data_IF_933897823421
#
_entry.id   IF_933897823421
#
_cell.length_a   1.000
_cell.length_b   1.000
_cell.length_c   1.000
_cell.angle_alpha   90.00
_cell.angle_beta   90.00
_cell.angle_gamma   90.00
#
_symmetry.space_group_name_H-M   'P 1'
#
loop_
_entity.id
_entity.type
_entity.pdbx_description
1 polymer ?
#
# COMPACT_ATOMS: atom_id res chain seq x y z
N UNK A 1 -30.22 18.66 11.60
CA UNK A 1 -31.13 19.56 12.76
C UNK A 1 -30.81 21.51 12.33
N UNK A 2 -32.47 21.90 11.63
CA UNK A 2 -32.77 22.95 11.56
C UNK A 2 -31.56 24.17 12.22
N UNK A 3 -31.01 24.31 11.00
CA UNK A 3 -30.28 25.88 10.73
C UNK A 3 -30.31 26.66 10.31
N UNK A 4 -30.79 27.95 11.19
CA UNK A 4 -31.28 29.16 10.49
C UNK A 4 -30.53 30.05 11.28
N UNK A 5 -29.34 30.26 10.24
CA UNK A 5 -28.10 31.31 10.30
C UNK A 5 -29.06 32.28 9.99
N UNK A 6 -28.56 33.68 10.79
CA UNK A 6 -28.89 34.80 10.31
C UNK A 6 -28.56 35.20 8.64
N UNK A 7 -29.92 35.70 8.24
CA UNK A 7 -29.99 36.00 6.38
C UNK A 7 -29.10 34.97 5.27
N UNK A 8 -29.41 33.37 6.03
CA UNK A 8 -29.34 31.95 5.20
C UNK A 8 -30.86 31.34 4.99
N UNK A 9 -31.29 31.28 3.87
CA UNK A 9 -32.65 30.14 3.64
C UNK A 9 -32.24 29.15 4.60
N UNK A 10 -33.96 28.78 5.33
CA UNK A 10 -34.28 27.55 5.91
C UNK A 10 -32.90 26.44 5.12
N UNK A 11 -32.41 25.28 6.04
CA UNK A 11 -31.35 24.23 5.63
C UNK A 11 -31.89 22.77 6.56
N UNK A 12 -32.22 21.84 5.64
CA UNK A 12 -32.14 20.65 6.62
C UNK A 12 -31.39 19.76 6.29
N UNK A 13 -30.14 19.65 7.05
CA UNK A 13 -29.14 18.68 6.63
C UNK A 13 -29.59 17.61 6.76
N UNK A 14 -29.36 16.63 5.76
CA UNK A 14 -30.16 14.64 5.62
C UNK A 14 -29.02 14.24 5.54
N UNK A 15 -28.65 12.60 5.70
CA UNK A 15 -27.92 12.05 5.20
C UNK A 15 -28.88 11.00 4.13
N UNK A 16 -28.20 10.96 3.06
CA UNK A 16 -28.89 10.33 2.03
C UNK A 16 -28.08 8.70 1.83
N UNK A 17 -29.02 7.70 2.21
CA UNK A 17 -28.23 6.84 2.62
C UNK A 17 -28.92 5.79 0.42
N UNK A 18 -27.65 5.83 -0.03
CA UNK A 18 -27.73 5.20 -1.45
C UNK A 18 -26.54 4.49 -1.54
N UNK A 19 -26.63 3.21 -2.76
CA UNK A 19 -25.29 2.61 -3.23
C UNK A 19 -24.95 3.34 -3.93
N UNK A 20 -23.30 3.76 -3.92
CA UNK A 20 -22.79 4.62 -4.83
C UNK A 20 -22.37 3.16 -6.28
N UNK A 21 -21.23 3.73 -7.20
CA UNK A 21 -21.18 2.74 -8.11
C UNK A 21 -20.85 1.73 -8.32
N UNK A 22 -20.25 1.71 -7.24
CA UNK A 22 -19.59 0.13 -6.37
C UNK A 22 -20.57 -0.90 -5.54
N UNK A 23 -21.55 0.18 -5.72
CA UNK A 23 -23.02 -0.91 -4.59
C UNK A 23 -22.71 -0.51 -3.05
N UNK A 24 -21.69 0.14 -2.96
CA UNK A 24 -21.64 0.15 -1.38
C UNK A 24 -22.04 1.24 -0.80
N UNK A 25 -22.55 1.21 0.71
CA UNK A 25 -23.58 2.49 1.64
C UNK A 25 -22.33 3.62 1.82
N UNK A 26 -23.14 4.71 1.18
CA UNK A 26 -21.82 6.28 1.65
C UNK A 26 -22.82 6.76 1.79
N UNK A 27 -22.76 7.22 3.28
CA UNK A 27 -23.88 8.59 3.37
C UNK A 27 -23.31 9.46 3.16
N UNK A 28 -24.35 10.35 1.70
CA UNK A 28 -24.11 11.82 1.98
C UNK A 28 -25.11 13.04 2.40
N UNK A 29 -24.07 13.95 3.03
CA UNK A 29 -25.11 14.76 3.88
C UNK A 29 -25.06 15.90 2.83
N UNK A 30 -26.55 16.42 2.81
CA UNK A 30 -26.97 16.66 2.13
C UNK A 30 -28.13 17.78 2.19
N UNK A 31 -28.31 19.03 1.74
CA UNK A 31 -29.80 19.50 1.91
C UNK A 31 -31.18 19.09 1.58
N UNK A 32 -32.42 18.50 2.49
CA UNK A 32 -33.25 18.18 2.00
C UNK A 32 -33.85 19.30 1.27
N UNK A 33 -34.24 20.24 1.33
CA UNK A 33 -35.15 21.16 0.59
C UNK A 33 -34.61 21.17 -0.82
N UNK A 34 -33.08 21.22 -1.48
CA UNK A 34 -32.14 21.07 -2.41
C UNK A 34 -32.47 19.76 -3.57
N UNK A 35 -32.48 18.72 -2.47
CA UNK A 35 -32.52 16.82 -3.07
C UNK A 35 -34.11 17.01 -3.60
N UNK A 36 -34.80 17.60 -2.69
CA UNK A 36 -36.55 17.46 -3.08
C UNK A 36 -37.09 18.58 -4.28
N UNK A 37 -36.01 19.47 -4.41
CA UNK A 37 -36.16 20.56 -5.29
C UNK A 37 -35.55 19.96 -7.07
N UNK A 38 -34.55 19.15 -6.65
CA UNK A 38 -33.97 18.73 -7.77
C UNK A 38 -34.90 17.78 -8.87
N UNK A 39 -35.44 16.83 -7.78
CA UNK A 39 -35.49 15.69 -8.34
C UNK A 39 -37.13 15.64 -8.46
N UNK A 40 -38.21 14.95 -9.06
CA UNK A 40 -39.34 15.10 -9.44
C UNK A 40 -39.78 12.78 -8.64
N UNK A 41 -40.47 13.17 -7.31
CA UNK A 41 -41.12 11.99 -6.74
C UNK A 41 -42.32 11.74 -6.90
N UNK A 42 -42.61 10.35 -7.10
CA UNK A 42 -44.22 10.67 -7.26
C UNK A 42 -44.84 9.95 -5.78
N UNK A 43 -43.80 9.59 -4.78
CA UNK A 43 -43.74 9.49 -3.45
C UNK A 43 -43.14 9.79 -2.26
N UNK A 44 -43.35 10.40 -1.80
CA UNK A 44 -42.69 10.81 -0.48
C UNK A 44 -42.75 10.75 1.01
N UNK A 45 -42.08 9.79 1.88
CA UNK A 45 -42.81 9.15 3.14
C UNK A 45 -42.06 9.77 3.83
N UNK A 46 -42.71 10.36 4.82
CA UNK A 46 -42.17 11.18 6.27
C UNK A 46 -42.16 10.24 7.32
N UNK A 47 -41.76 9.59 7.94
CA UNK A 47 -41.89 8.79 8.86
C UNK A 47 -41.08 9.02 10.36
N UNK A 48 -42.14 9.28 11.12
CA UNK A 48 -41.80 10.05 12.28
C UNK A 48 -41.56 8.57 13.59
N UNK A 49 -40.25 8.20 13.83
CA UNK A 49 -40.42 6.69 15.16
C UNK A 49 -40.52 7.62 16.40
N UNK A 50 -40.72 7.34 17.04
CA UNK A 50 -41.44 7.33 18.40
C UNK A 50 -41.04 6.14 19.36
N UNK A 51 -40.45 6.30 19.95
CA UNK A 51 -40.07 4.90 20.83
C UNK A 51 -40.06 5.22 22.64
N UNK A 52 -41.47 4.62 23.14
CA UNK A 52 -42.08 4.50 24.30
C UNK A 52 -40.99 4.03 25.32
N UNK A 53 -40.68 4.11 26.05
CA UNK A 53 -39.87 3.61 27.60
C UNK A 53 -40.37 3.95 28.53
N UNK A 54 -40.04 2.73 29.92
CA UNK A 54 -40.49 3.61 31.51
C UNK A 54 -40.06 3.93 31.81
N UNK A 55 -40.70 5.11 32.36
CA UNK A 55 -39.99 6.30 32.32
C UNK A 55 -39.99 7.30 32.29
N UNK A 56 -39.65 6.97 31.12
CA UNK A 56 -39.33 7.95 29.92
C UNK A 56 -41.15 9.31 29.83
N UNK A 57 -40.56 10.51 29.63
CA UNK A 57 -41.87 11.41 29.51
C UNK A 57 -41.67 11.30 27.81
N UNK A 58 -42.68 11.36 26.87
CA UNK A 58 -42.50 12.19 25.56
C UNK A 58 -42.41 13.59 25.17
N UNK A 59 -41.15 14.05 25.09
CA UNK A 59 -40.74 14.97 24.77
C UNK A 59 -41.39 16.05 23.78
N UNK A 60 -42.16 16.96 24.87
CA UNK A 60 -43.21 18.28 23.93
C UNK A 60 -42.42 18.67 22.92
N UNK A 61 -41.72 18.94 22.98
CA UNK A 61 -40.29 19.66 22.01
C UNK A 61 -40.26 18.96 20.91
N UNK A 62 -39.93 17.70 21.10
CA UNK A 62 -39.78 16.88 19.76
C UNK A 62 -41.27 16.85 19.07
N UNK A 63 -42.09 16.86 19.78
CA UNK A 63 -43.40 16.81 18.89
C UNK A 63 -43.78 17.66 18.11
N UNK A 64 -43.05 19.40 18.47
CA UNK A 64 -43.31 20.61 17.81
C UNK A 64 -42.13 20.61 16.96
N UNK A 65 -40.99 20.14 17.01
CA UNK A 65 -40.06 20.29 15.62
C UNK A 65 -40.54 19.02 14.68
N UNK A 66 -41.15 17.68 14.96
CA UNK A 66 -41.72 17.40 13.97
C UNK A 66 -42.61 17.91 13.31
N UNK A 67 -43.93 18.83 13.18
CA UNK A 67 -43.99 19.53 13.12
C UNK A 67 -44.00 20.63 11.89
N UNK A 68 -43.08 20.82 12.71
CA UNK A 68 -42.59 22.21 11.50
C UNK A 68 -41.86 22.06 10.79
N UNK A 69 -40.17 20.83 10.63
CA UNK A 69 -39.54 19.76 9.92
C UNK A 69 -41.27 19.22 8.97
N UNK A 70 -41.94 18.59 9.15
CA UNK A 70 -42.89 18.60 8.27
C UNK A 70 -43.48 19.48 7.44
N UNK A 71 -43.82 20.48 8.19
CA UNK A 71 -44.95 21.36 7.72
C UNK A 71 -43.95 22.14 6.68
N UNK A 72 -42.55 22.43 6.76
CA UNK A 72 -41.52 23.02 5.58
C UNK A 72 -41.17 21.68 4.65
N UNK A 73 -41.31 20.73 4.91
CA UNK A 73 -41.20 19.56 3.74
C UNK A 73 -42.09 19.66 2.82
N UNK A 74 -43.31 19.21 3.40
CA UNK A 74 -44.69 19.16 2.64
C UNK A 74 -44.84 20.97 1.91
N UNK A 75 -44.62 21.69 2.28
CA UNK A 75 -44.49 23.15 1.65
C UNK A 75 -43.34 23.14 0.22
N UNK A 76 -42.54 22.44 0.20
CA UNK A 76 -40.98 22.61 -0.75
C UNK A 76 -41.91 21.48 -1.62
N UNK A 77 -42.80 20.86 -1.76
CA UNK A 77 -42.86 19.60 -2.46
C UNK A 77 -43.60 20.42 -3.58
N UNK A 78 -44.22 19.87 -4.72
CA UNK A 78 -45.61 20.20 -5.71
C UNK A 78 -45.88 19.46 -5.73
N UNK A 79 -47.16 19.69 -4.41
CA UNK A 79 -48.49 18.89 -4.05
C UNK A 79 -49.49 18.91 -4.92
N UNK A 80 -50.38 17.53 -5.00
CA UNK A 80 -51.77 17.72 -5.96
C UNK A 80 -52.43 18.55 -5.53
N UNK A 81 -52.96 18.99 -5.93
CA UNK A 81 -54.56 20.22 -5.03
C UNK A 81 -55.22 19.02 -4.41
N UNK A 82 -55.42 19.58 -3.41
CA UNK A 82 -57.13 18.81 -3.30
C UNK A 82 -58.57 18.87 -4.38
N UNK A 83 -58.73 17.96 -5.22
CA UNK A 83 -59.66 17.92 -5.78
C UNK A 83 -59.15 17.66 -7.31
N UNK A 84 -58.17 17.36 -7.66
CA UNK A 84 -57.75 16.93 -9.02
C UNK A 84 -57.61 15.52 -8.96
N UNK A 85 -58.50 15.35 -10.67
CA UNK A 85 -58.63 13.90 -11.25
C UNK A 85 -57.87 12.62 -11.31
N UNK A 86 -58.37 11.64 -11.38
CA UNK A 86 -57.27 10.58 -11.96
C UNK A 86 -56.58 10.72 -13.02
N UNK A 87 -54.70 10.70 -13.15
CA UNK A 87 -54.55 11.33 -14.19
C UNK A 87 -53.66 12.72 -14.02
N UNK A 88 -53.78 13.26 -13.13
CA UNK A 88 -52.77 14.49 -13.31
C UNK A 88 -51.62 14.19 -12.59
N UNK A 89 -50.37 15.01 -12.67
CA UNK A 89 -49.13 14.54 -12.24
C UNK A 89 -48.87 15.36 -10.89
N UNK A 90 -48.55 14.75 -9.41
CA UNK A 90 -48.02 15.14 -8.70
C UNK A 90 -47.29 14.45 -7.42
N UNK A 91 -46.68 14.95 -6.32
CA UNK A 91 -46.08 14.65 -5.23
C UNK A 91 -47.11 13.30 -4.14
N UNK A 92 -47.35 12.26 -4.30
CA UNK A 92 -48.06 11.77 -2.82
C UNK A 92 -47.54 11.76 -1.58
N UNK A 93 -47.48 12.73 -0.81
CA UNK A 93 -46.99 12.59 0.67
C UNK A 93 -47.76 11.65 1.37
N UNK A 94 -47.25 10.85 1.92
CA UNK A 94 -47.41 9.84 3.59
C UNK A 94 -46.58 10.36 4.56
N UNK A 95 -47.12 10.92 5.66
CA UNK A 95 -47.17 11.04 6.92
C UNK A 95 -47.69 10.10 8.28
N UNK A 96 -46.29 9.15 8.55
CA UNK A 96 -46.55 7.95 9.12
C UNK A 96 -46.14 8.08 10.63
N UNK A 97 -46.62 8.52 11.66
CA UNK A 97 -46.10 8.58 13.26
C UNK A 97 -45.77 6.69 13.34
N UNK A 98 -44.68 6.15 13.45
CA UNK A 98 -44.80 5.00 13.98
C UNK A 98 -43.98 4.80 15.32
N UNK A 99 -44.86 4.50 16.45
CA UNK A 99 -44.62 4.38 17.59
C UNK A 99 -44.46 2.93 18.18
N UNK A 100 -43.16 2.45 18.89
CA UNK A 100 -42.68 1.47 19.51
C UNK A 100 -42.25 1.46 20.63
N UNK A 101 -42.79 0.22 20.97
CA UNK A 101 -42.82 0.10 22.96
C UNK A 101 -42.69 -1.57 23.14
N UNK A 102 -41.49 -1.38 24.53
CA UNK A 102 -41.95 -3.21 24.55
C UNK A 102 -42.96 -3.35 25.45
N UNK A 103 -42.74 -4.86 25.66
CA UNK A 103 -44.15 -5.36 25.93
C UNK A 103 -44.58 -5.11 27.71
N UNK A 104 -43.09 -4.48 28.17
CA UNK A 104 -43.64 -4.35 29.70
C UNK A 104 -44.21 -2.86 30.39
N UNK A 105 -44.36 -2.04 29.14
CA UNK A 105 -44.51 -1.04 29.01
C UNK A 105 -46.39 -0.62 29.82
N UNK A 106 -46.31 -0.27 31.25
CA UNK A 106 -47.69 0.03 31.40
C UNK A 106 -48.00 1.51 30.91
N UNK A 107 -49.75 1.66 30.99
CA UNK A 107 -50.93 2.48 29.86
C UNK A 107 -50.53 3.91 30.39
N UNK A 108 -49.68 4.67 31.12
CA UNK A 108 -50.18 5.91 31.64
C UNK A 108 -49.28 7.06 30.76
N UNK A 109 -49.98 7.72 30.27
CA UNK A 109 -49.06 8.98 29.81
C UNK A 109 -48.96 9.36 28.43
N UNK A 110 -49.17 8.44 27.56
CA UNK A 110 -48.57 8.28 25.92
C UNK A 110 -49.43 9.15 24.83
N UNK A 111 -50.49 9.71 24.67
CA UNK A 111 -51.29 10.27 24.30
C UNK A 111 -50.38 11.44 23.77
N UNK A 112 -49.63 12.09 23.94
CA UNK A 112 -48.23 13.16 23.40
C UNK A 112 -47.78 13.08 22.60
N UNK A 113 -47.54 11.12 22.02
CA UNK A 113 -46.76 10.75 21.06
C UNK A 113 -47.89 9.98 20.08
N UNK A 114 -49.21 10.62 20.14
CA UNK A 114 -49.83 10.03 18.96
C UNK A 114 -49.89 11.54 18.28
N UNK A 115 -50.39 12.99 19.29
CA UNK A 115 -49.97 14.55 18.63
C UNK A 115 -49.60 14.62 17.50
N UNK A 116 -50.28 15.26 16.55
CA UNK A 116 -49.62 16.20 15.58
C UNK A 116 -50.37 15.72 14.11
N UNK A 117 -49.64 16.26 12.91
CA UNK A 117 -50.97 16.68 11.74
C UNK A 117 -50.30 15.21 10.75
N UNK A 118 -50.47 13.79 11.14
CA UNK A 118 -49.85 12.75 11.07
C UNK A 118 -51.41 12.27 10.15
N UNK A 119 -50.87 11.60 9.25
CA UNK A 119 -51.98 10.64 8.08
C UNK A 119 -52.21 9.48 8.69
N UNK A 120 -51.35 8.71 9.46
CA UNK A 120 -51.88 7.56 10.64
C UNK A 120 -50.86 6.95 11.26
N UNK A 121 -51.48 6.70 12.06
CA UNK A 121 -50.39 6.08 13.43
C UNK A 121 -50.31 4.60 13.36
N UNK A 122 -49.04 3.99 13.40
CA UNK A 122 -48.84 2.53 13.07
C UNK A 122 -47.97 2.11 14.48
N UNK A 123 -48.63 1.44 15.02
CA UNK A 123 -47.80 0.50 16.57
C UNK A 123 -47.43 0.19 16.33
N UNK A 124 -45.99 -0.43 16.46
CA UNK A 124 -45.42 -1.80 16.47
C UNK A 124 -45.90 -2.74 17.55
N UNK A 125 -46.37 -3.88 17.03
CA UNK A 125 -47.26 -4.95 18.15
C UNK A 125 -45.54 -5.68 18.78
N UNK A 126 -45.45 -5.16 20.35
CA UNK A 126 -44.79 -5.62 21.00
C UNK A 126 -44.48 -7.12 21.21
N UNK A 127 -44.40 -7.49 20.18
CA UNK A 127 -43.88 -9.06 20.02
C UNK A 127 -43.03 -9.23 18.60
N UNK A 128 -41.78 -10.35 19.12
CA UNK A 128 -40.99 -10.86 17.76
C UNK A 128 -41.71 -11.83 17.81
N UNK A 129 -41.44 -11.96 15.95
CA UNK A 129 -42.09 -13.02 14.89
C UNK A 129 -41.16 -13.42 14.16
N UNK A 130 -40.85 -14.62 13.91
CA UNK A 130 -40.41 -15.11 12.88
C UNK A 130 -41.51 -15.83 11.56
N UNK A 131 -42.59 -16.21 12.13
CA UNK A 131 -43.90 -16.54 11.09
C UNK A 131 -44.86 -15.42 11.47
N UNK A 132 -45.77 -15.29 10.45
CA UNK A 132 -47.14 -14.49 10.39
C UNK A 132 -48.49 -14.82 11.54
N UNK A 133 -48.12 -16.28 11.85
CA UNK A 133 -48.77 -16.94 12.63
C UNK A 133 -48.76 -17.49 14.07
N UNK A 134 -47.57 -16.74 14.67
CA UNK A 134 -47.33 -17.37 15.65
C UNK A 134 -45.92 -16.07 15.94
N UNK A 135 -46.27 -15.90 17.70
CA UNK A 135 -45.34 -14.92 18.12
C UNK A 135 -44.37 -16.51 18.81
N UNK A 136 -42.77 -15.49 18.52
CA UNK A 136 -41.97 -15.98 19.22
C UNK A 136 -41.46 -15.66 20.74
N UNK A 137 -41.47 -14.32 21.29
CA UNK A 137 -40.91 -13.63 21.96
C UNK A 137 -41.34 -12.33 22.62
N UNK A 138 -41.70 -11.77 23.28
CA UNK A 138 -41.92 -10.77 24.03
C UNK A 138 -40.90 -9.37 23.54
N UNK A 139 -40.86 -8.40 23.40
CA UNK A 139 -40.15 -7.23 22.88
C UNK A 139 -39.78 -6.37 24.54
N UNK A 140 -38.26 -6.99 25.15
CA UNK A 140 -37.85 -5.99 26.21
C UNK A 140 -37.31 -5.00 25.63
N UNK A 141 -36.81 -3.55 26.49
CA UNK A 141 -35.61 -2.55 26.45
C UNK A 141 -33.91 -3.45 26.48
N UNK A 142 -33.89 -3.71 25.49
CA UNK A 142 -32.95 -4.48 25.87
C UNK A 142 -32.14 -4.08 24.32
N UNK A 143 -30.96 -4.70 23.69
CA UNK A 143 -30.03 -4.66 22.59
C UNK A 143 -30.88 -4.73 21.33
N UNK A 144 -32.02 -5.74 21.81
CA UNK A 144 -32.48 -6.56 20.24
C UNK A 144 -34.12 -5.37 20.51
N UNK A 145 -34.57 -4.44 21.29
CA UNK A 145 -35.05 -3.14 21.02
C UNK A 145 -35.37 -2.20 19.95
N UNK A 146 -33.51 -2.25 19.80
CA UNK A 146 -33.21 -1.28 18.94
C UNK A 146 -33.29 -1.82 17.20
N UNK A 147 -33.08 -3.13 17.41
CA UNK A 147 -33.04 -4.10 16.36
C UNK A 147 -34.32 -4.50 15.65
N UNK A 148 -35.16 -4.36 16.31
CA UNK A 148 -36.73 -4.28 16.78
C UNK A 148 -37.67 -3.71 16.23
N UNK A 149 -37.22 -1.86 16.65
CA UNK A 149 -37.28 -0.64 16.09
C UNK A 149 -37.04 -0.38 14.92
N UNK A 150 -35.81 -0.25 14.28
CA UNK A 150 -34.98 -0.48 13.26
C UNK A 150 -35.52 -1.59 11.72
N UNK A 151 -36.05 -2.80 12.18
CA UNK A 151 -37.22 -3.41 11.32
C UNK A 151 -37.90 -2.86 11.30
N UNK A 152 -39.44 -2.79 12.30
CA UNK A 152 -40.27 -1.66 12.00
C UNK A 152 -40.32 -0.63 11.13
N UNK A 153 -38.97 0.22 11.42
CA UNK A 153 -39.13 1.59 10.53
C UNK A 153 -38.72 1.18 9.35
N UNK A 154 -37.70 0.27 8.64
CA UNK A 154 -37.57 0.03 7.88
C UNK A 154 -38.61 -0.80 6.47
N UNK A 155 -39.48 -1.27 7.14
CA UNK A 155 -41.05 -2.21 6.86
C UNK A 155 -42.03 -0.80 6.40
N UNK A 156 -42.09 0.03 7.59
CA UNK A 156 -42.65 1.41 7.28
C UNK A 156 -42.57 2.24 6.22
N UNK A 157 -41.15 2.29 5.74
CA UNK A 157 -40.66 3.32 5.17
C UNK A 157 -40.26 2.57 3.85
N UNK A 158 -40.49 1.32 3.70
CA UNK A 158 -40.30 0.33 2.51
C UNK A 158 -38.78 0.69 1.98
N UNK A 159 -37.83 0.23 3.00
CA UNK A 159 -36.62 0.65 3.02
C UNK A 159 -35.91 -0.71 2.34
N UNK A 160 -36.22 -1.93 2.59
CA UNK A 160 -35.95 -2.90 2.33
C UNK A 160 -35.33 -3.14 0.83
N UNK A 161 -34.32 -4.06 0.78
CA UNK A 161 -33.81 -3.88 -0.41
C UNK A 161 -34.43 -5.35 -1.52
N UNK A 162 -34.47 -4.50 -2.92
CA UNK A 162 -35.80 -5.32 -3.32
C UNK A 162 -37.56 -5.24 -3.21
N UNK A 163 -37.79 -4.67 -2.51
CA UNK A 163 -38.90 -3.94 -1.98
C UNK A 163 -39.03 -2.33 -1.68
N UNK A 164 -39.28 -1.63 -2.78
CA UNK A 164 -39.18 -0.13 -2.73
C UNK A 164 -40.90 0.45 -2.21
N UNK A 165 -41.66 -0.28 -1.92
CA UNK A 165 -42.95 0.26 -1.55
C UNK A 165 -43.00 -0.12 0.21
N UNK A 166 -43.88 0.72 0.67
CA UNK A 166 -44.46 0.98 1.52
C UNK A 166 -46.05 -0.07 1.40
N UNK A 167 -45.86 -0.94 2.71
CA UNK A 167 -47.31 -2.16 2.58
C UNK A 167 -48.47 -0.68 3.08
N UNK A 168 -47.79 0.18 3.42
CA UNK A 168 -49.21 2.28 3.66
C UNK A 168 -49.43 2.95 2.80
N UNK A 169 -48.87 2.28 1.16
CA UNK A 169 -48.59 2.98 0.33
C UNK A 169 -49.92 2.22 -0.49
N UNK A 170 -50.11 0.94 -0.42
CA UNK A 170 -51.47 -0.08 -1.09
C UNK A 170 -52.26 0.45 -0.13
N UNK A 171 -52.44 1.26 0.76
CA UNK A 171 -54.08 1.23 1.36
C UNK A 171 -54.17 2.73 1.02
N UNK A 172 -55.73 2.40 0.69
CA UNK A 172 -56.41 3.49 -0.03
C UNK A 172 -56.17 4.51 1.28
N UNK A 173 -55.79 5.93 0.73
CA UNK A 173 -55.51 7.27 1.59
C UNK A 173 -57.09 7.51 1.72
N UNK A 174 -57.81 7.68 1.35
CA UNK A 174 -59.78 8.26 1.87
C UNK A 174 -60.45 6.98 2.63
N UNK A 175 -59.70 5.49 3.01
CA UNK A 175 -59.97 4.91 3.67
C UNK A 175 -59.36 4.82 5.24
N UNK A 176 -57.75 6.07 5.23
CA UNK A 176 -57.05 6.43 5.95
C UNK A 176 -57.67 7.32 5.90
N UNK A 177 -58.27 8.03 7.26
CA UNK A 177 -59.20 9.16 7.87
C UNK A 177 -58.12 9.19 9.30
N UNK A 178 -57.84 11.01 9.04
CA UNK A 178 -56.84 11.36 10.25
C UNK A 178 -57.01 10.85 11.53
N UNK A 179 -55.80 10.03 12.02
CA UNK A 179 -56.22 9.61 13.29
C UNK A 179 -55.98 7.92 13.41
N UNK A 180 -56.57 7.57 12.07
CA UNK A 180 -56.72 6.04 12.43
C UNK A 180 -55.06 5.17 12.90
N UNK A 181 -55.44 4.02 13.33
CA UNK A 181 -54.07 3.26 14.56
C UNK A 181 -54.59 1.91 13.86
N UNK A 182 -52.92 1.81 13.37
CA UNK A 182 -52.35 0.21 12.80
C UNK A 182 -51.57 -0.33 13.41
N UNK A 183 -51.79 -1.50 13.95
CA UNK A 183 -51.03 -2.90 14.10
C UNK A 183 -50.19 -3.17 13.44
N UNK A 184 -48.60 -2.48 13.61
CA UNK A 184 -47.97 -2.84 12.35
C UNK A 184 -46.97 -4.57 13.33
N UNK A 185 -47.41 -5.83 12.51
CA UNK A 185 -46.89 -6.79 12.39
C UNK A 185 -46.23 -7.42 11.25
N UNK A 186 -44.71 -7.11 11.41
CA UNK A 186 -43.75 -7.37 10.75
C UNK A 186 -42.57 -8.44 10.85
N UNK A 187 -42.61 -9.21 9.48
CA UNK A 187 -42.11 -10.71 9.87
C UNK A 187 -41.49 -10.48 8.46
N UNK A 188 -40.06 -10.42 8.33
CA UNK A 188 -38.73 -10.52 7.36
C UNK A 188 -38.43 -12.11 6.81
N UNK A 189 -38.63 -12.42 5.35
CA UNK A 189 -38.33 -13.65 4.41
C UNK A 189 -37.17 -12.99 3.87
N UNK A 190 -36.00 -13.30 4.39
CA UNK A 190 -35.19 -12.93 3.03
C UNK A 190 -35.20 -14.16 2.08
N UNK A 191 -35.36 -14.16 0.63
CA UNK A 191 -35.06 -15.00 -0.38
C UNK A 191 -33.53 -14.59 -0.85
N UNK A 192 -32.73 -15.72 -0.66
CA UNK A 192 -31.83 -15.61 -1.36
C UNK A 192 -31.71 -16.20 -2.40
N UNK A 193 -31.62 -15.54 -3.60
CA UNK A 193 -31.70 -16.09 -5.03
C UNK A 193 -30.46 -16.27 -5.66
N UNK A 194 -30.17 -17.11 -6.48
CA UNK A 194 -28.96 -17.37 -6.69
C UNK A 194 -28.04 -16.18 -7.52
N UNK A 195 -29.31 -15.45 -8.22
CA UNK A 195 -28.77 -13.91 -8.38
C UNK A 195 -28.02 -13.20 -7.26
N UNK A 196 -28.92 -12.95 -5.74
CA UNK A 196 -28.09 -12.09 -4.83
C UNK A 196 -26.65 -13.20 -4.25
N UNK A 197 -26.89 -14.39 -4.23
CA UNK A 197 -26.04 -14.97 -3.77
C UNK A 197 -24.55 -14.87 -4.63
N UNK A 198 -24.73 -14.86 -6.13
CA UNK A 198 -23.82 -14.80 -6.93
C UNK A 198 -22.93 -13.21 -7.26
N UNK A 199 -24.14 -12.10 -6.60
CA UNK A 199 -23.81 -10.79 -6.34
C UNK A 199 -23.04 -10.39 -5.11
N UNK A 200 -23.49 -10.86 -3.72
CA UNK A 200 -22.83 -11.21 -2.69
C UNK A 200 -21.41 -12.01 -3.04
N UNK A 201 -21.18 -13.00 -3.76
CA UNK A 201 -20.17 -13.47 -3.51
C UNK A 201 -18.87 -12.55 -4.64
N UNK A 202 -19.32 -12.44 -6.00
CA UNK A 202 -18.49 -11.18 -6.58
C UNK A 202 -18.33 -10.12 -5.64
N UNK A 203 -18.99 -9.62 -4.72
CA UNK A 203 -18.81 -8.48 -4.42
C UNK A 203 -17.83 -9.03 -3.12
N UNK A 204 -17.97 -9.87 -2.44
CA UNK A 204 -16.62 -10.70 -1.28
C UNK A 204 -15.57 -11.16 -2.39
N UNK A 205 -15.51 -11.29 -3.40
CA UNK A 205 -14.44 -11.45 -4.16
C UNK A 205 -13.61 -10.74 -4.86
N UNK A 206 -14.14 -9.59 -5.08
CA UNK A 206 -13.75 -8.30 -5.33
C UNK A 206 -13.72 -7.09 -4.20
N UNK A 207 -13.60 -7.54 -3.34
CA UNK A 207 -13.29 -6.94 -1.93
C UNK A 207 -12.06 -7.49 -1.43
N UNK A 208 -12.18 -9.29 -1.75
CA UNK A 208 -11.23 -9.64 -1.41
C UNK A 208 -9.45 -9.48 -2.64
N UNK A 209 -10.03 -8.72 -3.18
CA UNK A 209 -9.28 -8.70 -4.95
C UNK A 209 -8.38 -7.39 -4.93
N UNK A 210 -9.40 -6.50 -3.85
CA UNK A 210 -9.17 -5.53 -3.79
C UNK A 210 -7.48 -5.05 -3.14
N UNK A 211 -6.57 -4.50 -2.93
CA UNK A 211 -5.47 -3.77 -1.78
C UNK A 211 -5.89 -2.85 -0.93
N UNK A 212 -6.73 -2.45 -0.51
CA UNK A 212 -7.16 -1.79 0.48
C UNK A 212 -8.18 -1.87 1.16
N UNK A 213 -8.90 -3.57 0.66
CA UNK A 213 -9.65 -3.60 1.27
C UNK A 213 -9.35 -4.43 3.04
N UNK A 214 -10.11 -4.29 4.19
CA UNK A 214 -9.55 -5.71 5.08
C UNK A 214 -10.02 -6.77 4.46
N UNK A 215 -9.36 -8.24 4.68
CA UNK A 215 -10.23 -9.30 4.60
C UNK A 215 -10.55 -9.52 5.58
N UNK A 216 -10.47 -9.42 6.65
CA UNK A 216 -11.02 -9.16 7.76
C UNK A 216 -12.26 -8.18 8.51
N UNK A 217 -12.46 -7.16 7.78
CA UNK A 217 -13.52 -6.26 8.12
C UNK A 217 -14.68 -7.49 9.04
N UNK A 218 -15.36 -6.68 9.69
CA UNK A 218 -16.81 -7.65 10.47
C UNK A 218 -17.72 -7.99 9.09
N UNK A 219 -17.79 -6.44 8.28
CA UNK A 219 -18.99 -6.32 6.77
C UNK A 219 -18.83 -7.59 6.07
N UNK A 220 -17.23 -8.07 6.22
CA UNK A 220 -17.43 -9.18 4.90
C UNK A 220 -17.11 -10.58 5.82
N UNK A 221 -17.37 -10.62 7.50
CA UNK A 221 -17.64 -11.73 8.26
C UNK A 221 -16.51 -13.14 7.86
N UNK A 222 -14.97 -12.71 7.29
CA UNK A 222 -14.17 -13.84 6.94
C UNK A 222 -13.06 -13.68 7.98
N UNK A 223 -13.68 -14.58 9.51
CA UNK A 223 -12.53 -14.77 10.15
C UNK A 223 -11.89 -16.17 9.90
N UNK A 224 -10.50 -16.12 9.42
CA UNK A 224 -9.50 -17.78 9.54
C UNK A 224 -9.35 -17.99 10.85
N UNK A 225 -9.80 -19.51 11.23
CA UNK A 225 -9.61 -19.68 12.51
C UNK A 225 -7.86 -19.70 12.72
N UNK A 226 -7.71 -19.37 14.02
CA UNK A 226 -6.20 -19.52 14.03
C UNK A 226 -5.33 -18.24 13.94
N UNK A 227 -5.94 -17.36 13.19
CA UNK A 227 -5.05 -16.10 12.93
C UNK A 227 -5.27 -14.78 13.95
N UNK A 228 -4.21 -14.12 14.42
CA UNK A 228 -5.03 -12.68 14.76
C UNK A 228 -4.16 -11.62 14.04
N UNK A 229 -4.61 -10.79 13.53
CA UNK A 229 -4.70 -9.37 12.85
C UNK A 229 -3.21 -8.60 13.25
N UNK A 230 -2.19 -8.02 12.27
CA UNK A 230 -1.48 -7.39 12.74
C UNK A 230 -1.58 -5.94 13.30
N UNK A 231 -1.66 -5.39 14.28
CA UNK A 231 -1.92 -4.38 14.39
C UNK A 231 -1.70 -3.39 13.27
N UNK A 232 -2.05 -1.92 13.19
CA UNK A 232 -2.26 -0.75 11.73
C UNK A 232 -0.42 0.10 11.86
N UNK A 233 -0.35 -0.29 13.34
CA UNK A 233 0.92 0.35 14.39
C UNK A 233 2.12 -0.44 14.09
N UNK A 234 2.27 -1.94 13.95
CA UNK A 234 3.05 -2.65 14.12
C UNK A 234 3.39 -3.27 12.34
N UNK A 235 2.64 -2.77 11.16
CA UNK A 235 2.77 -3.58 10.14
C UNK A 235 4.19 -2.75 9.46
N UNK A 236 4.78 -2.04 9.83
CA UNK A 236 6.04 -1.98 9.15
C UNK A 236 7.28 -2.34 9.51
N UNK A 237 6.59 -2.83 11.05
CA UNK A 237 7.95 -3.73 11.95
C UNK A 237 8.21 -4.82 11.26
N UNK A 238 6.36 -5.29 10.97
CA UNK A 238 6.48 -7.15 10.75
C UNK A 238 7.15 -6.78 9.49
N UNK A 239 6.89 -5.92 8.12
CA UNK A 239 7.40 -6.16 6.79
C UNK A 239 8.73 -5.45 6.80
N UNK A 240 9.50 -4.54 7.97
CA UNK A 240 11.30 -4.75 8.21
C UNK A 240 11.54 -5.99 8.30
N UNK A 241 10.72 -6.96 9.31
CA UNK A 241 11.31 -8.12 9.70
C UNK A 241 11.19 -8.97 8.65
N UNK A 242 10.34 -9.04 7.83
CA UNK A 242 10.10 -10.24 6.42
C UNK A 242 10.98 -9.85 5.65
N UNK A 243 11.65 -8.24 5.28
CA UNK A 243 13.22 -8.38 4.83
C UNK A 243 14.18 -8.63 4.64
N UNK A 244 14.25 -8.70 6.15
CA UNK A 244 15.48 -9.15 7.04
C UNK A 244 15.31 -11.26 6.82
N UNK A 245 14.58 -11.04 6.98
CA UNK A 245 14.44 -12.52 6.48
C UNK A 245 14.55 -13.07 5.25
N UNK A 246 14.31 -12.56 4.09
CA UNK A 246 14.75 -12.82 2.74
C UNK A 246 15.72 -12.34 2.58
N UNK A 247 16.53 -11.41 3.74
CA UNK A 247 18.13 -11.29 3.07
C UNK A 247 18.87 -12.24 3.94
N UNK A 248 18.09 -13.12 5.00
CA UNK A 248 19.05 -14.00 5.45
C UNK A 248 18.85 -15.23 4.66
N UNK A 249 17.98 -15.51 3.62
CA UNK A 249 18.02 -16.98 3.04
C UNK A 249 19.11 -17.22 2.44
N UNK A 250 19.53 -18.72 2.03
CA UNK A 250 20.40 -18.83 1.52
C UNK A 250 21.70 -18.23 2.25
N UNK A 251 22.28 -18.25 2.72
CA UNK A 251 23.61 -17.18 3.47
C UNK A 251 23.93 -16.22 2.80
N UNK A 252 22.46 -15.12 2.34
CA UNK A 252 23.11 -13.81 1.95
C UNK A 252 23.22 -13.53 0.76
N UNK A 253 22.20 -14.34 -0.49
CA UNK A 253 22.55 -14.79 -1.89
C UNK A 253 22.44 -13.48 -2.12
N UNK A 254 21.14 -12.69 -1.87
CA UNK A 254 21.03 -11.03 -1.88
C UNK A 254 21.71 -10.03 -1.76
N UNK A 255 22.50 -10.39 -0.66
CA UNK A 255 23.07 -9.52 0.04
C UNK A 255 24.49 -9.20 -0.52
N UNK A 256 24.83 -7.59 -0.07
CA UNK A 256 26.86 -7.17 -1.07
C UNK A 256 27.25 -7.91 -0.54
N UNK A 257 27.98 -9.26 -0.89
CA UNK A 257 29.20 -9.60 -0.36
C UNK A 257 30.31 -8.57 -1.07
N UNK A 258 31.14 -7.81 -0.70
CA UNK A 258 32.38 -6.82 -0.98
C UNK A 258 33.24 -8.16 -1.04
N UNK A 259 34.02 -8.06 -2.23
CA UNK A 259 34.93 -9.33 -2.69
C UNK A 259 35.80 -8.88 -2.08
N UNK A 260 36.36 -10.30 -0.82
CA UNK A 260 37.42 -10.71 -0.17
C UNK A 260 38.71 -9.61 -0.84
N UNK A 261 39.14 -8.03 -0.10
CA UNK A 261 39.83 -7.71 -0.44
C UNK A 261 41.14 -8.93 0.15
N UNK A 262 42.08 -8.77 -1.68
CA UNK A 262 43.15 -9.37 -1.33
C UNK A 262 44.38 -8.90 0.25
N UNK A 263 44.47 -9.92 0.77
CA UNK A 263 45.43 -9.49 1.92
C UNK A 263 46.38 -9.21 1.45
N UNK A 264 46.72 -8.18 2.35
CA UNK A 264 48.33 -7.77 1.59
C UNK A 264 49.06 -8.92 2.23
N UNK A 265 49.87 -9.05 1.09
CA UNK A 265 51.08 -9.91 1.30
C UNK A 265 51.99 -10.12 2.32
N UNK A 266 51.54 -11.25 3.01
CA UNK A 266 52.15 -11.44 4.46
C UNK A 266 53.72 -10.36 4.68
N UNK A 267 54.01 -9.39 5.63
CA UNK A 267 54.65 -9.01 5.72
C UNK A 267 55.77 -10.15 6.54
N UNK A 268 56.80 -10.42 5.23
CA UNK A 268 57.63 -10.97 6.03
C UNK A 268 58.67 -10.62 6.91
N UNK A 269 59.01 -11.29 8.18
CA UNK A 269 59.78 -10.93 9.20
C UNK A 269 61.22 -11.74 8.57
N UNK A 270 61.88 -10.91 8.08
CA UNK A 270 63.52 -11.63 7.51
C UNK A 270 64.56 -10.90 8.46
N UNK A 271 64.68 -12.08 9.60
CA UNK A 271 65.88 -12.01 10.43
C UNK A 271 67.26 -11.47 9.87
N UNK A 272 67.79 -10.60 10.62
CA UNK A 272 68.89 -9.63 10.39
C UNK A 272 70.53 -10.41 9.28
N UNK A 273 70.47 -11.69 9.82
CA UNK A 273 71.44 -12.38 9.08
C UNK A 273 71.31 -13.09 8.14
N UNK A 274 70.04 -13.32 7.88
CA UNK A 274 69.18 -13.55 5.78
C UNK A 274 69.30 -11.95 5.44
N UNK A 275 69.36 -11.32 5.75
CA UNK A 275 69.55 -9.26 4.94
C UNK A 275 70.76 -9.81 5.09
N UNK A 276 71.68 -9.89 5.95
CA UNK A 276 73.29 -9.88 5.41
C UNK A 276 73.74 -10.58 4.49
N UNK A 277 73.48 -11.98 4.57
CA UNK A 277 73.72 -13.38 3.56
C UNK A 277 72.78 -12.59 2.48
N UNK A 278 71.32 -12.09 2.41
CA UNK A 278 71.11 -12.09 0.76
C UNK A 278 71.73 -10.60 0.60
N UNK A 279 72.07 -9.93 1.18
CA UNK A 279 73.25 -8.85 0.71
C UNK A 279 74.27 -9.16 0.13
N UNK A 280 75.09 -9.80 0.83
CA UNK A 280 76.52 -10.27 0.27
C UNK A 280 76.26 -11.37 -1.18
N UNK A 281 75.45 -11.92 -0.98
CA UNK A 281 74.71 -12.91 -2.64
C UNK A 281 74.76 -11.93 -3.27
N UNK A 282 73.75 -10.31 -3.43
CA UNK A 282 73.86 -9.63 -4.50
C UNK A 282 75.14 -8.99 -4.58
N UNK A 283 75.58 -8.14 -3.94
CA UNK A 283 76.87 -7.56 -4.60
C UNK A 283 77.68 -8.39 -4.63
N UNK A 284 77.94 -10.38 -4.59
CA UNK A 284 78.30 -10.40 -5.21
C UNK A 284 78.29 -10.77 -6.49
N UNK A 285 76.95 -11.26 -6.85
CA UNK A 285 76.14 -11.19 -8.58
C UNK A 285 76.27 -10.08 -9.17
N UNK A 286 76.59 -8.99 -8.70
CA UNK A 286 76.70 -7.87 -8.74
C UNK A 286 78.01 -7.49 -9.26
N UNK A 287 79.24 -7.97 -8.86
CA UNK A 287 80.68 -7.89 -8.22
C UNK A 287 80.95 -8.85 -9.68
N UNK A 288 80.67 -10.78 -10.27
CA UNK A 288 80.25 -11.22 -11.45
C UNK A 288 80.39 -10.40 -12.82
N UNK A 289 79.50 -9.69 -12.78
CA UNK A 289 78.84 -8.95 -14.01
C UNK A 289 79.41 -7.50 -14.14
N UNK A 290 80.40 -6.88 -13.38
CA UNK A 290 81.05 -5.90 -13.61
C UNK A 290 82.35 -6.43 -14.42
N UNK A 291 83.42 -6.92 -14.58
CA UNK A 291 84.06 -7.35 -16.02
C UNK A 291 83.28 -7.61 -17.17
N UNK A 292 82.02 -7.88 -17.24
CA UNK A 292 81.15 -8.11 -18.32
C UNK A 292 81.08 -6.78 -19.06
N UNK A 293 80.77 -6.07 -18.30
CA UNK A 293 80.00 -4.54 -18.59
C UNK A 293 81.56 -3.90 -18.76
N UNK A 294 82.59 -4.18 -18.00
CA UNK A 294 83.57 -3.24 -18.44
C UNK A 294 83.82 -3.77 -20.10
N UNK A 295 83.82 -4.92 -20.16
CA UNK A 295 84.33 -5.27 -21.65
C UNK A 295 83.51 -4.55 -22.59
N UNK A 296 82.17 -4.66 -22.57
CA UNK A 296 80.66 -3.90 -23.24
C UNK A 296 81.71 -2.70 -23.15
N UNK A 297 81.77 -1.94 -22.29
CA UNK A 297 81.93 -0.20 -22.36
C UNK A 297 82.94 -0.19 -23.12
N UNK A 298 84.21 -1.26 -23.07
CA UNK A 298 85.44 -1.15 -23.71
C UNK A 298 85.27 -1.56 -25.27
N UNK A 299 84.60 -1.97 -25.52
CA UNK A 299 84.09 -2.74 -26.65
C UNK A 299 83.49 -1.06 -27.37
N UNK A 300 82.21 -0.77 -26.97
CA UNK A 300 81.28 0.39 -27.09
C UNK A 300 82.42 1.31 -27.42
N UNK A 301 83.19 1.98 -26.75
CA UNK A 301 84.16 2.87 -26.57
C UNK A 301 85.53 2.73 -28.25
N UNK A 302 85.43 1.48 -28.64
CA UNK A 302 86.15 1.19 -30.00
C UNK A 302 84.92 1.15 -31.06
N UNK A 303 84.18 0.78 -30.74
CA UNK A 303 82.72 0.77 -31.86
C UNK A 303 82.61 2.50 -31.90
N UNK A 304 82.44 3.37 -31.37
CA UNK A 304 82.43 4.52 -31.16
C UNK A 304 83.87 5.17 -32.11
N UNK A 305 84.91 5.01 -31.53
CA UNK A 305 86.02 5.60 -32.35
C UNK A 305 85.90 5.17 -33.78
N UNK A 306 85.13 3.82 -34.18
CA UNK A 306 85.78 3.06 -35.13
C UNK A 306 84.44 3.85 -36.17
N UNK A 307 83.19 4.19 -35.37
CA UNK A 307 81.90 5.20 -36.34
C UNK A 307 82.43 6.26 -36.71
N UNK A 308 83.32 7.08 -35.81
CA UNK A 308 83.80 8.46 -35.73
C UNK A 308 84.68 8.05 -37.26
N UNK A 309 85.58 7.20 -37.01
CA UNK A 309 87.27 7.28 -37.92
C UNK A 309 86.09 6.62 -39.16
N UNK A 310 85.38 6.06 -39.52
CA UNK A 310 85.19 5.29 -41.13
C UNK A 310 83.91 6.03 -41.49
N UNK A 311 82.75 6.24 -40.56
CA UNK A 311 81.71 7.12 -41.40
C UNK A 311 81.20 7.98 -41.42
N UNK A 312 81.89 8.67 -40.66
CA UNK A 312 81.51 9.79 -40.25
C UNK A 312 80.40 10.24 -39.32
N UNK A 313 79.81 11.68 -39.18
CA UNK A 313 78.97 11.74 -38.14
C UNK A 313 77.63 12.00 -38.87
N UNK A 314 77.61 11.77 -39.75
CA UNK A 314 76.15 11.64 -40.34
C UNK A 314 76.08 10.37 -41.73
N UNK A 315 76.55 9.61 -41.91
CA UNK A 315 76.57 7.65 -42.15
C UNK A 315 75.62 7.40 -41.32
N UNK A 316 75.38 6.46 -42.87
CA UNK A 316 73.69 5.92 -42.56
C UNK A 316 73.97 4.38 -41.82
N UNK A 317 75.06 4.44 -41.16
CA UNK A 317 75.35 2.88 -41.08
C UNK A 317 75.71 2.87 -39.03
N UNK A 318 75.83 3.09 -37.99
CA UNK A 318 76.18 2.84 -37.02
C UNK A 318 77.02 1.56 -36.82
N UNK A 319 78.25 1.55 -36.63
CA UNK A 319 79.30 0.77 -36.15
C UNK A 319 78.97 0.53 -35.10
N UNK A 320 77.55 -0.42 -34.44
CA UNK A 320 77.25 -0.77 -32.84
C UNK A 320 75.99 -1.80 -32.65
N UNK A 321 77.14 -2.70 -32.41
CA UNK A 321 76.23 -3.76 -31.84
C UNK A 321 74.73 -3.96 -31.34
N UNK A 322 73.83 -5.31 -32.17
CA UNK A 322 72.50 -5.29 -31.92
C UNK A 322 72.28 -5.67 -30.68
N UNK A 323 71.10 -5.10 -30.33
CA UNK A 323 70.49 -4.71 -28.70
C UNK A 323 70.11 -6.20 -28.21
N UNK A 324 70.48 -7.01 -28.31
CA UNK A 324 70.44 -8.13 -27.36
C UNK A 324 71.65 -8.19 -25.99
N UNK A 325 72.16 -6.91 -25.30
CA UNK A 325 72.30 -7.45 -24.03
C UNK A 325 71.73 -8.23 -22.82
N UNK A 326 72.41 -9.23 -22.67
CA UNK A 326 71.44 -10.22 -21.72
C UNK A 326 71.08 -9.42 -20.52
N UNK A 327 69.40 -9.37 -20.84
CA UNK A 327 68.79 -8.68 -19.56
C UNK A 327 69.49 -9.39 -18.01
N UNK A 328 69.54 -8.90 -17.34
CA UNK A 328 70.15 -9.72 -16.04
C UNK A 328 68.89 -9.90 -15.41
N UNK A 329 68.78 -11.24 -14.48
CA UNK A 329 67.96 -12.05 -14.07
C UNK A 329 66.87 -11.11 -13.18
N UNK A 330 67.24 -10.28 -12.17
CA UNK A 330 66.37 -9.46 -11.82
C UNK A 330 65.42 -8.28 -12.90
N UNK A 331 66.22 -7.81 -14.04
CA UNK A 331 65.28 -7.11 -15.21
C UNK A 331 64.45 -7.88 -15.76
N UNK A 332 64.64 -9.40 -15.88
CA UNK A 332 63.75 -10.15 -16.15
C UNK A 332 62.41 -10.50 -15.35
N UNK A 333 62.54 -10.13 -13.74
CA UNK A 333 61.82 -10.59 -12.86
C UNK A 333 61.19 -9.36 -12.59
N UNK A 334 61.66 -8.21 -12.70
CA UNK A 334 60.91 -6.32 -12.90
C UNK A 334 60.09 -6.18 -14.32
N UNK A 335 60.74 -6.94 -15.23
CA UNK A 335 59.71 -7.02 -16.18
C UNK A 335 58.52 -8.15 -16.52
N UNK A 336 58.63 -8.97 -15.81
CA UNK A 336 57.58 -9.58 -15.47
C UNK A 336 56.70 -8.88 -14.53
N UNK A 337 56.82 -8.32 -13.30
CA UNK A 337 56.20 -8.15 -12.39
C UNK A 337 55.71 -6.67 -13.09
N UNK A 338 56.63 -5.86 -14.37
CA UNK A 338 55.52 -4.94 -14.35
C UNK A 338 54.30 -5.28 -15.49
N UNK A 339 54.16 -6.42 -16.37
CA UNK A 339 53.53 -6.82 -16.64
C UNK A 339 52.21 -7.19 -16.21
N UNK A 340 52.21 -8.17 -14.81
CA UNK A 340 51.54 -9.00 -13.89
C UNK A 340 50.89 -7.32 -13.35
N UNK A 341 51.66 -5.97 -13.22
CA UNK A 341 50.58 -5.06 -12.62
C UNK A 341 50.33 -4.19 -13.57
N UNK A 342 50.61 -4.31 -14.81
CA UNK A 342 49.61 -4.10 -16.13
C UNK A 342 48.35 -4.56 -16.28
N UNK A 343 48.27 -5.97 -16.02
CA UNK A 343 47.56 -6.95 -16.69
C UNK A 343 46.26 -6.73 -15.46
N UNK A 344 46.80 -6.61 -14.04
CA UNK A 344 46.29 -6.22 -12.56
C UNK A 344 45.41 -5.23 -12.72
N UNK A 345 46.37 -4.12 -13.13
CA UNK A 345 45.40 -2.81 -13.12
C UNK A 345 44.91 -2.49 -14.67
N UNK A 346 45.09 -3.40 -15.78
CA UNK A 346 43.94 -3.39 -17.03
C UNK A 346 42.44 -3.89 -16.30
N UNK A 347 42.83 -5.48 -15.44
CA UNK A 347 41.48 -5.99 -15.04
C UNK A 347 40.78 -4.99 -14.17
N UNK A 348 41.60 -4.28 -13.00
CA UNK A 348 40.83 -3.40 -12.52
C UNK A 348 40.40 -2.15 -13.46
N UNK A 349 40.60 -1.81 -14.37
CA UNK A 349 39.87 -0.88 -14.91
C UNK A 349 39.22 -1.29 -16.03
N UNK A 350 39.36 -2.37 -16.66
CA UNK A 350 38.26 -3.51 -17.15
C UNK A 350 36.66 -3.79 -16.10
N UNK A 351 37.44 -3.68 -14.75
CA UNK A 351 36.12 -3.79 -13.60
C UNK A 351 35.00 -2.87 -13.25
N UNK A 352 35.73 -1.86 -13.50
CA UNK A 352 35.34 -0.48 -13.22
C UNK A 352 34.66 0.26 -14.57
N UNK A 353 34.98 0.21 -15.29
CA UNK A 353 34.35 0.15 -16.76
C UNK A 353 34.09 -0.46 -17.46
N UNK A 354 32.97 -1.73 -16.84
CA UNK A 354 32.15 -2.95 -16.77
C UNK A 354 31.20 -1.85 -16.52
N UNK A 355 30.17 -1.86 -17.45
CA UNK A 355 28.73 -1.47 -17.42
C UNK A 355 28.54 -2.31 -16.07
N UNK A 356 27.05 -2.11 -15.07
CA UNK A 356 26.76 -2.78 -13.92
C UNK A 356 25.87 -3.84 -14.86
N UNK A 357 27.06 -5.36 -14.96
CA UNK A 357 26.41 -6.07 -15.28
C UNK A 357 25.03 -6.71 -14.04
N UNK A 358 24.08 -5.97 -14.99
CA UNK A 358 22.75 -6.68 -14.12
C UNK A 358 23.11 -7.91 -13.47
N UNK A 359 23.24 -7.63 -12.01
CA UNK A 359 23.92 -8.30 -11.58
C UNK A 359 22.44 -9.56 -11.52
N UNK A 360 22.33 -10.75 -12.24
CA UNK A 360 21.76 -11.89 -12.28
C UNK A 360 22.14 -12.34 -11.07
N UNK A 361 21.78 -12.39 -10.00
CA UNK A 361 21.77 -12.58 -8.70
C UNK A 361 21.19 -14.26 -8.94
N UNK A 362 21.53 -15.42 -9.40
CA UNK A 362 20.94 -16.61 -9.57
C UNK A 362 20.23 -16.66 -8.24
N UNK A 363 18.49 -16.51 -8.91
CA UNK A 363 17.66 -16.50 -8.13
C UNK A 363 17.56 -18.21 -7.97
N UNK A 364 17.61 -18.70 -7.43
CA UNK A 364 17.11 -19.85 -6.84
C UNK A 364 15.72 -20.24 -6.85
N UNK A 365 15.40 -21.18 -7.26
CA UNK A 365 13.84 -21.81 -7.35
C UNK A 365 13.53 -21.94 -5.99
N UNK A 366 14.22 -22.06 -4.97
CA UNK A 366 14.32 -22.50 -3.44
C UNK A 366 14.02 -21.33 -3.17
N UNK A 367 14.61 -19.81 -3.46
CA UNK A 367 14.93 -18.81 -2.64
C UNK A 367 13.35 -18.10 -2.90
N UNK A 368 12.82 -18.36 -4.46
CA UNK A 368 11.13 -17.90 -5.03
C UNK A 368 10.54 -18.58 -3.89
N UNK A 369 10.44 -19.98 -3.48
CA UNK A 369 9.50 -20.55 -2.68
C UNK A 369 10.09 -20.10 -1.41
N UNK A 370 10.71 -20.10 -0.86
CA UNK A 370 10.86 -19.41 0.69
C UNK A 370 9.76 -18.07 0.60
N UNK A 371 10.53 -17.50 -0.31
CA UNK A 371 9.70 -15.72 -0.43
C UNK A 371 8.33 -15.87 -0.33
N UNK A 372 7.95 -16.81 -1.20
CA UNK A 372 6.53 -17.21 -1.62
C UNK A 372 5.72 -17.52 -0.32
N UNK A 373 6.42 -18.78 0.09
CA UNK A 373 5.64 -19.35 1.51
C UNK A 373 5.48 -18.15 2.39
N UNK A 374 6.64 -17.25 2.83
CA UNK A 374 6.64 -16.17 3.71
C UNK A 374 5.67 -15.05 3.45
N UNK A 375 5.78 -14.66 2.46
CA UNK A 375 4.47 -13.72 1.58
C UNK A 375 2.82 -14.45 2.22
N UNK A 376 2.98 -15.71 1.61
CA UNK A 376 1.13 -16.27 1.57
C UNK A 376 0.88 -16.51 3.15
N UNK A 377 2.18 -17.30 3.51
CA UNK A 377 1.87 -17.61 4.86
C UNK A 377 1.95 -16.48 6.28
N UNK A 378 2.13 -15.41 6.03
CA UNK A 378 1.61 -13.96 6.81
C UNK A 378 0.29 -13.19 6.28
N UNK A 379 0.09 -13.49 5.20
CA UNK A 379 -1.86 -13.36 4.63
C UNK A 379 -2.66 -14.45 5.35
N UNK A 380 -2.43 -15.58 5.21
CA UNK A 380 -3.92 -16.86 5.15
C UNK A 380 -3.20 -17.60 6.67
N UNK A 381 -2.32 -17.45 7.09
CA UNK A 381 -1.66 -17.94 8.69
C UNK A 381 -0.87 -19.38 8.60
N UNK A 382 -0.99 -19.67 7.49
CA UNK A 382 -0.24 -21.05 7.28
C UNK A 382 1.34 -21.67 7.21
N UNK A 383 2.05 -22.52 7.92
CA UNK A 383 2.99 -22.83 8.49
C UNK A 383 4.28 -22.18 8.34
N UNK A 384 5.10 -21.02 9.23
CA UNK A 384 6.18 -20.69 8.91
C UNK A 384 6.94 -20.75 10.04
N UNK A 385 6.96 -21.87 10.46
CA UNK A 385 8.30 -22.09 11.43
C UNK A 385 9.16 -22.05 11.13
N UNK A 386 9.84 -22.35 9.50
CA UNK A 386 10.95 -22.15 8.75
C UNK A 386 11.62 -20.89 9.42
N UNK A 387 10.87 -19.77 9.42
CA UNK A 387 11.06 -18.61 10.05
C UNK A 387 11.03 -18.15 10.72
N UNK A 388 10.81 -19.19 12.15
CA UNK A 388 10.54 -18.46 13.67
C UNK A 388 9.43 -17.76 13.89
N UNK A 389 8.32 -17.81 13.53
CA UNK A 389 7.23 -17.69 13.80
C UNK A 389 6.82 -18.77 14.59
N UNK A 390 6.17 -18.94 15.94
CA UNK A 390 5.72 -19.54 16.40
C UNK A 390 4.34 -18.93 16.89
N UNK A 391 3.18 -20.13 17.00
CA UNK A 391 2.10 -19.57 17.34
C UNK A 391 1.51 -18.75 18.64
N UNK A 392 1.59 -17.51 18.59
CA UNK A 392 1.43 -17.21 20.50
C UNK A 392 -0.08 -17.42 20.50
N UNK A 393 -0.52 -17.71 21.74
CA UNK A 393 -1.86 -18.42 22.10
C UNK A 393 -2.69 -19.31 21.29
N UNK A 394 -2.35 -20.03 20.37
CA UNK A 394 -2.42 -20.89 19.14
C UNK A 394 -3.33 -20.12 18.18
N UNK A 395 -2.80 -18.62 17.93
CA UNK A 395 -2.35 -18.11 16.81
C UNK A 395 -1.49 -17.64 16.28
N UNK A 396 -1.35 -16.97 15.07
CA UNK A 396 -0.81 -16.86 14.00
C UNK A 396 -0.46 -15.46 13.52
N UNK A 397 -0.03 -14.37 13.49
CA UNK A 397 -0.17 -13.17 13.36
C UNK A 397 -0.02 -13.00 11.70
N UNK A 398 -1.28 -12.42 11.25
CA UNK A 398 -1.42 -12.09 9.80
C UNK A 398 -1.70 -10.78 9.43
N UNK A 399 -1.37 -10.23 8.00
CA UNK A 399 -2.03 -8.99 7.64
C UNK A 399 -3.25 -8.95 7.49
N UNK A 400 -3.79 -8.13 7.75
CA UNK A 400 -5.55 -7.54 7.54
C UNK A 400 -5.69 -6.98 5.69
N UNK A 401 -4.62 -6.67 5.23
CA UNK A 401 -4.81 -5.76 3.62
C UNK A 401 -3.84 -6.70 3.24
N UNK A 402 -4.10 -7.18 1.23
CA UNK A 402 -3.21 -7.04 0.68
C UNK A 402 -1.88 -6.46 0.13
N UNK A 403 -2.73 -5.56 0.96
CA UNK A 403 -1.81 -4.00 0.16
C UNK A 403 -0.96 -3.50 1.11
N UNK A 404 -0.52 -3.98 2.00
CA UNK A 404 0.43 -4.07 3.15
C UNK A 404 1.89 -4.74 2.57
N UNK A 405 1.53 -5.62 1.84
CA UNK A 405 2.16 -6.70 1.45
C UNK A 405 2.68 -6.74 -0.11
N UNK A 406 1.50 -6.75 -0.55
CA UNK A 406 1.74 -6.47 -2.31
C UNK A 406 1.57 -4.89 -2.83
N UNK A 407 2.46 -4.51 -2.68
CA UNK A 407 2.03 -3.00 -3.60
C UNK A 407 1.35 -3.07 -4.76
N UNK A 408 0.44 -1.98 -4.85
CA UNK A 408 -0.94 -2.00 -5.92
C UNK A 408 -0.07 -1.57 -7.08
N UNK A 409 0.31 -2.26 -8.41
CA UNK A 409 0.86 -1.91 -9.96
C UNK A 409 -0.19 -0.85 -10.26
N UNK A 410 -1.28 -0.32 -9.79
CA UNK A 410 -2.30 0.72 -9.92
C UNK A 410 -1.72 2.68 -9.05
N UNK A 411 -0.96 2.01 -7.94
CA UNK A 411 -0.33 2.73 -7.11
C UNK A 411 0.25 3.89 -7.16
N UNK A 412 0.66 5.26 -6.87
CA UNK A 412 1.57 6.26 -7.79
C UNK A 412 1.93 6.50 -6.13
N UNK A 413 3.76 5.83 -6.27
CA UNK A 413 4.52 6.22 -5.38
C UNK A 413 5.17 7.71 -5.26
N UNK A 414 5.24 8.67 -3.84
CA UNK A 414 6.36 9.64 -4.42
C UNK A 414 6.73 9.33 -4.00
N UNK A 415 7.96 9.83 -5.12
CA UNK A 415 9.69 10.42 -4.96
C UNK A 415 9.89 10.94 -3.78
N UNK A 416 10.50 10.55 -2.82
CA UNK A 416 11.59 11.67 -2.44
C UNK A 416 12.25 12.86 -2.89
N UNK A 417 12.39 13.79 -2.34
CA UNK A 417 12.46 15.50 -2.66
C UNK A 417 14.13 15.25 -3.57
N UNK A 418 15.02 14.59 -2.57
CA UNK A 418 16.11 14.13 -3.15
C UNK A 418 16.54 13.07 -3.94
N UNK A 419 15.92 12.75 -4.59
CA UNK A 419 15.43 11.97 -5.36
C UNK A 419 14.68 12.06 -7.07
N UNK A 420 13.68 13.45 -6.87
CA UNK A 420 12.58 13.91 -7.70
C UNK A 420 13.85 14.95 -8.75
N UNK A 421 14.68 15.48 -8.28
CA UNK A 421 15.71 16.15 -8.90
C UNK A 421 16.19 15.14 -10.33
N UNK A 422 16.69 14.04 -9.65
CA UNK A 422 17.26 12.74 -10.47
C UNK A 422 16.64 12.02 -11.51
N UNK A 423 15.83 11.51 -11.04
CA UNK A 423 14.40 11.26 -12.06
C UNK A 423 13.82 11.94 -12.49
N UNK A 424 13.40 13.11 -12.54
CA UNK A 424 12.48 14.16 -13.00
C UNK A 424 11.42 13.95 -12.88
N UNK A 425 10.86 13.17 -11.98
CA UNK A 425 9.49 13.27 -11.88
C UNK A 425 9.13 13.06 -9.92
N UNK A 426 8.11 13.90 -9.94
CA UNK A 426 7.83 13.53 -8.67
C UNK A 426 6.39 12.51 -8.15
N UNK A 427 5.78 12.08 -8.89
CA UNK A 427 5.11 10.92 -8.82
C UNK A 427 5.69 10.18 -9.17
N UNK A 428 5.73 8.36 -9.29
CA UNK A 428 6.27 7.13 -10.42
C UNK A 428 4.80 6.28 -10.37
N UNK A 429 4.51 6.16 -11.16
CA UNK A 429 3.01 4.66 -11.35
C UNK A 429 3.97 3.53 -11.41
N UNK A 430 3.68 2.71 -9.91
CA UNK A 430 4.44 1.19 -10.03
C UNK A 430 4.22 0.35 -11.34
N UNK A 431 3.12 0.15 -11.86
CA UNK A 431 3.14 0.08 -13.26
C UNK A 431 4.13 0.41 -14.20
N UNK A 432 4.64 1.71 -14.08
CA UNK A 432 5.09 2.26 -15.32
C UNK A 432 6.28 2.15 -15.00
N UNK A 433 6.76 2.26 -13.21
CA UNK A 433 8.26 1.95 -12.84
C UNK A 433 8.70 0.65 -13.24
N UNK A 434 8.04 -0.21 -13.51
CA UNK A 434 8.37 -1.99 -14.03
C UNK A 434 8.79 -1.90 -14.96
N UNK A 435 8.06 -1.37 -15.69
CA UNK A 435 8.51 -1.62 -17.20
C UNK A 435 9.71 -0.50 -17.71
N UNK A 436 9.48 0.24 -17.10
CA UNK A 436 10.73 2.01 -17.88
C UNK A 436 12.16 1.51 -17.85
N UNK A 437 12.63 1.10 -18.81
CA UNK A 437 13.83 1.16 -19.28
C UNK A 437 14.55 2.56 -18.76
N UNK A 438 13.65 3.56 -19.22
CA UNK A 438 14.53 4.83 -19.39
C UNK A 438 14.42 5.20 -17.84
N UNK A 439 14.05 4.89 -16.47
CA UNK A 439 14.09 5.32 -15.34
C UNK A 439 15.16 4.47 -14.85
N UNK A 440 15.44 2.82 -14.77
CA UNK A 440 16.76 2.32 -15.26
C UNK A 440 18.20 2.62 -16.02
N UNK A 441 17.59 3.36 -16.95
CA UNK A 441 19.07 3.76 -17.41
C UNK A 441 19.61 5.25 -17.01
N UNK A 442 18.48 6.33 -16.74
CA UNK A 442 18.81 7.75 -15.14
C UNK A 442 19.32 7.65 -14.45
N UNK A 443 18.90 6.39 -13.69
CA UNK A 443 19.67 5.75 -12.63
C UNK A 443 20.70 5.45 -12.45
N UNK A 444 21.57 4.48 -13.58
CA UNK A 444 22.54 4.09 -14.13
C UNK A 444 23.59 5.42 -14.37
N UNK A 445 22.89 6.45 -15.37
CA UNK A 445 23.68 7.84 -15.60
C UNK A 445 23.91 8.39 -14.41
N UNK A 446 23.11 8.42 -13.41
CA UNK A 446 23.38 9.05 -12.25
C UNK A 446 24.34 8.74 -11.51
N UNK A 447 24.43 7.28 -11.26
CA UNK A 447 25.50 6.48 -10.92
C UNK A 447 26.85 6.34 -11.61
N UNK A 448 26.94 6.50 -12.29
CA UNK A 448 28.39 6.55 -13.36
C UNK A 448 28.94 8.11 -13.61
N UNK A 449 28.40 9.01 -13.30
CA UNK A 449 28.26 10.53 -12.85
C UNK A 449 28.51 11.47 -11.73
N UNK A 450 28.02 10.19 -10.88
CA UNK A 450 28.42 10.45 -9.70
C UNK A 450 30.08 9.38 -9.13
N UNK A 451 30.33 8.47 -9.63
CA UNK A 451 31.54 7.37 -9.70
C UNK A 451 32.47 8.30 -10.53
N UNK A 452 32.32 9.10 -11.75
CA UNK A 452 33.40 9.88 -12.30
C UNK A 452 33.93 11.35 -11.60
N UNK A 453 32.89 11.49 -10.56
CA UNK A 453 33.30 12.67 -10.17
C UNK A 453 34.09 12.06 -8.48
N UNK A 454 33.59 10.67 -7.96
CA UNK A 454 34.53 10.59 -6.99
C UNK A 454 36.33 10.00 -7.28
N UNK A 455 36.32 9.61 -8.99
CA UNK A 455 37.94 9.14 -9.18
C UNK A 455 38.34 11.11 -9.95
N UNK A 456 37.97 11.72 -10.17
CA UNK A 456 38.11 12.93 -10.23
C UNK A 456 38.78 13.74 -9.16
N UNK A 457 37.95 13.40 -7.46
CA UNK A 457 38.43 13.87 -6.05
C UNK A 457 39.62 13.00 -5.96
N UNK A 458 39.47 11.41 -6.31
CA UNK A 458 40.80 10.79 -6.09
C UNK A 458 42.08 11.07 -6.88
N UNK A 459 41.81 11.58 -7.63
CA UNK A 459 42.82 11.63 -8.68
C UNK A 459 43.70 12.87 -8.22
N UNK A 460 43.21 13.89 -7.90
CA UNK A 460 43.13 15.65 -7.41
C UNK A 460 44.06 14.98 -6.30
N UNK A 461 43.26 14.26 -5.37
CA UNK A 461 43.82 14.10 -3.96
C UNK A 461 45.45 12.95 -4.09
N UNK A 462 45.53 12.25 -4.74
CA UNK A 462 47.09 11.61 -5.41
C UNK A 462 47.92 12.40 -6.20
N UNK A 463 47.53 13.45 -6.72
CA UNK A 463 48.21 15.10 -7.47
C UNK A 463 48.78 15.24 -6.52
N UNK A 464 48.20 15.82 -4.69
CA UNK A 464 48.31 16.21 -4.26
C UNK A 464 48.90 15.76 -3.18
N UNK A 465 49.11 14.35 -2.86
CA UNK A 465 50.38 13.86 -2.55
C UNK A 465 51.26 13.34 -3.50
N UNK A 466 51.45 13.57 -4.44
CA UNK A 466 53.07 13.10 -5.13
C UNK A 466 53.70 14.72 -5.57
N UNK A 467 52.75 16.11 -5.26
CA UNK A 467 52.79 17.21 -5.31
C UNK A 467 53.53 17.54 -4.05
N UNK A 468 54.12 16.70 -2.52
CA UNK A 468 54.51 17.02 -1.64
C UNK A 468 55.65 16.44 -1.20
N UNK A 469 56.65 17.23 -1.60
CA UNK A 469 57.98 17.11 -1.64
C UNK A 469 59.00 17.89 -2.50
#
# INVERSE_FOLDING_TARGET
MISQKPNEPLSISVEKLGLNEDGDYIPYSLDAFEELAQREYRVVRIVGLQTLRAGYKVDSKQGKQYEEVMSYLVKALPMVAAGMVEGQEGTRVLRINLVVAPTELHSDGFDAAFNGPWNMHVIASPEDRRTPWTGDGLVRDDEKFKRFALMHLATTAGIWNGLQVSPFELVNLEDAKKGNFWLSRVFVNAILTDGLSRRVAAKVVDGIASSSTDIYDSKLGIAIPGTELIPDDLVDQYIDWMVAQVFSIEAGVLGFSRPAADSPPPQESWYEWTQIKSFLIFTWDKLKVIPWWMWVFIRRGIGRKMTATFQGNDGLAQVGIGQNDPMDARDRILANKLVEILTVQAAARNSLNAPLRGNSAKTTPKLWASIRRLVFGMLDGSDLKEFGIEPKEGRVPVFARTGQIIANPAETIEVPEILQERLGASYIKLAEASASSAIARKLSDGVSSTRSRIETIENELAQMQQGGF
#
